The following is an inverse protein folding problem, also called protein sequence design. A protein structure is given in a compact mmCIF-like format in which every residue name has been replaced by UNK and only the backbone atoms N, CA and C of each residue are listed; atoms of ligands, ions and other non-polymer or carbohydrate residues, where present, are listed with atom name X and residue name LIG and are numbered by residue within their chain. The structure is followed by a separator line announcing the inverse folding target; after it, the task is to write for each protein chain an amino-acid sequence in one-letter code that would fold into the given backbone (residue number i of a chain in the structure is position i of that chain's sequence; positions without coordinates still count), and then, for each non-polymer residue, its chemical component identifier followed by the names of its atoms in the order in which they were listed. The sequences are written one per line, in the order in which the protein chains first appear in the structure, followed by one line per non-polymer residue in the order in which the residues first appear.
data_IF_358047965975
#
_entry.id   IF_358047965975
#
_cell.length_a   1.000
_cell.length_b   1.000
_cell.length_c   1.000
_cell.angle_alpha   90.00
_cell.angle_beta   90.00
_cell.angle_gamma   90.00
#
_symmetry.space_group_name_H-M   'P 1'
#
loop_
_entity.id
_entity.type
_entity.pdbx_description
1 polymer ?
#
# COMPACT_ATOMS: atom_id res chain seq x y z
N UNK A 1 -7.88 18.97 -33.16
CA UNK A 1 -7.52 19.23 -31.87
C UNK A 1 -8.85 18.57 -31.01
N UNK A 2 -7.98 16.88 -30.91
CA UNK A 2 -8.89 15.92 -30.21
C UNK A 2 -8.67 15.94 -28.72
N UNK A 3 -9.45 16.17 -28.00
CA UNK A 3 -9.54 16.14 -26.78
C UNK A 3 -9.57 14.71 -25.95
N UNK A 4 -7.92 14.59 -25.76
CA UNK A 4 -7.69 12.79 -25.28
C UNK A 4 -7.77 13.35 -23.77
N UNK A 5 -9.76 13.24 -23.00
CA UNK A 5 -9.80 13.75 -21.67
C UNK A 5 -9.30 12.15 -20.97
N UNK A 6 -8.42 12.37 -20.36
CA UNK A 6 -8.02 11.29 -18.86
C UNK A 6 -8.64 10.15 -19.09
N UNK A 7 -7.80 9.45 -18.78
CA UNK A 7 -7.54 7.77 -18.84
C UNK A 7 -7.41 7.75 -17.06
N UNK A 8 -8.75 7.50 -16.30
CA UNK A 8 -8.26 6.43 -15.61
C UNK A 8 -9.66 5.16 -15.59
N UNK A 9 -9.31 4.12 -15.00
CA UNK A 9 -8.61 3.21 -14.02
C UNK A 9 -8.80 1.94 -14.33
N UNK A 10 -7.44 1.60 -14.58
CA UNK A 10 -6.91 0.34 -14.25
C UNK A 10 -5.73 -0.17 -13.15
N UNK A 11 -4.93 1.01 -13.69
CA UNK A 11 -3.21 1.07 -12.50
C UNK A 11 -4.25 1.27 -10.92
N UNK A 12 -5.27 1.86 -10.38
CA UNK A 12 -5.64 2.09 -9.33
C UNK A 12 -5.86 0.49 -8.92
N UNK A 13 -5.99 -0.71 -9.49
CA UNK A 13 -6.55 -1.62 -8.73
C UNK A 13 -5.25 -2.46 -8.63
N UNK A 14 -4.03 -2.30 -8.45
CA UNK A 14 -2.54 -2.62 -8.49
C UNK A 14 -2.23 -1.79 -7.50
N UNK A 15 -2.81 -0.77 -7.07
CA UNK A 15 -2.32 -0.42 -5.83
C UNK A 15 -3.02 -0.39 -4.90
N UNK A 16 -4.33 -0.41 -4.73
CA UNK A 16 -6.00 -0.50 -3.95
C UNK A 16 -6.26 -1.67 -4.27
N UNK A 17 -6.92 -1.83 -3.34
CA UNK A 17 -7.39 -2.97 -2.86
C UNK A 17 -9.18 -2.55 -4.10
N UNK A 18 -9.55 -3.71 -4.81
CA UNK A 18 -10.87 -3.83 -5.36
C UNK A 18 -11.83 -4.40 -4.21
N UNK A 19 -13.35 -3.46 -4.12
CA UNK A 19 -14.05 -3.78 -3.28
C UNK A 19 -14.05 -5.57 -3.22
N UNK A 20 -14.41 -5.89 -2.28
CA UNK A 20 -14.38 -7.11 -1.91
C UNK A 20 -12.89 -7.94 -1.67
N UNK A 21 -11.98 -7.28 -1.92
CA UNK A 21 -10.39 -8.15 -1.84
C UNK A 21 -10.14 -8.31 -0.47
N UNK A 22 -10.30 -7.46 0.63
CA UNK A 22 -9.89 -7.63 1.94
C UNK A 22 -11.54 -8.99 2.37
N UNK A 23 -11.88 -9.22 1.88
CA UNK A 23 -12.74 -10.62 2.17
C UNK A 23 -12.20 -11.82 2.02
N UNK A 24 -11.22 -11.73 1.03
CA UNK A 24 -10.25 -13.22 0.69
C UNK A 24 -9.63 -13.42 2.08
N UNK A 25 -9.56 -12.72 2.60
CA UNK A 25 -8.59 -13.30 3.96
C UNK A 25 -9.30 -13.88 4.94
N UNK A 26 -10.65 -13.89 4.54
CA UNK A 26 -11.75 -15.35 5.48
C UNK A 26 -10.74 -16.46 4.92
N UNK A 27 -10.15 -16.75 4.29
CA UNK A 27 -9.39 -17.87 3.98
C UNK A 27 -9.13 -18.59 4.90
N UNK A 28 -7.93 -17.52 5.43
CA UNK A 28 -6.85 -17.73 6.41
C UNK A 28 -7.72 -18.06 7.80
N UNK A 29 -6.88 -18.54 8.70
CA UNK A 29 -7.16 -19.07 9.67
C UNK A 29 -7.42 -17.65 10.43
N UNK A 30 -8.79 -17.75 11.37
CA UNK A 30 -9.34 -16.64 12.11
C UNK A 30 -8.58 -15.68 13.41
N UNK A 31 -8.05 -16.83 14.24
CA UNK A 31 -7.42 -16.78 15.39
C UNK A 31 -5.67 -17.13 15.36
N UNK A 32 -5.39 -17.15 14.18
CA UNK A 32 -3.46 -17.41 13.81
C UNK A 32 -3.14 -15.81 13.10
N UNK A 33 -1.50 -15.63 13.81
CA UNK A 33 -1.05 -14.23 13.09
C UNK A 33 -1.54 -14.49 11.32
N UNK A 34 -1.79 -13.15 11.00
CA UNK A 34 -1.22 -13.17 9.38
C UNK A 34 -0.45 -11.97 9.29
N UNK A 35 0.36 -12.77 8.18
CA UNK A 35 2.08 -11.87 7.47
C UNK A 35 1.71 -11.14 6.08
N UNK A 36 2.10 -10.00 6.52
CA UNK A 36 1.65 -9.52 4.93
C UNK A 36 3.34 -8.84 4.04
N UNK A 37 2.87 -9.35 3.60
CA UNK A 37 3.95 -9.22 1.91
C UNK A 37 3.98 -8.05 1.48
N UNK A 38 4.63 -6.64 1.48
CA UNK A 38 4.54 -5.75 0.51
C UNK A 38 5.21 -5.81 -0.21
N UNK A 39 5.08 -5.67 -1.61
CA UNK A 39 6.09 -5.20 -2.77
C UNK A 39 5.25 -3.97 -3.28
N UNK A 40 6.67 -2.88 -3.69
CA UNK A 40 5.95 -1.48 -3.93
C UNK A 40 6.54 -1.20 -4.95
N UNK A 41 6.72 -0.57 -5.69
CA UNK A 41 6.72 0.79 -7.22
C UNK A 41 6.51 2.06 -6.60
N UNK A 42 7.08 2.84 -6.49
CA UNK A 42 6.94 4.21 -6.40
C UNK A 42 7.08 5.05 -7.78
N UNK A 43 5.84 6.21 -7.84
CA UNK A 43 5.98 7.09 -9.21
C UNK A 43 6.97 7.36 -8.57
N UNK A 44 8.15 8.35 -9.98
CA UNK A 44 8.64 9.58 -9.77
C UNK A 44 7.99 10.53 -9.80
N UNK A 45 6.66 11.35 -9.67
CA UNK A 45 6.30 12.45 -8.64
C UNK A 45 4.92 11.71 -8.46
N UNK A 46 4.81 11.96 -6.62
CA UNK A 46 3.30 11.68 -6.36
C UNK A 46 2.22 11.84 -7.16
N UNK A 47 1.59 11.28 -7.84
CA UNK A 47 -0.26 11.91 -7.81
C UNK A 47 -1.10 12.03 -7.12
N UNK A 48 -1.03 13.25 -6.96
CA UNK A 48 -2.45 13.58 -5.55
C UNK A 48 -4.35 14.09 -6.51
N UNK A 49 -3.95 13.47 -7.32
CA UNK A 49 -5.42 14.05 -8.28
C UNK A 49 -6.73 13.20 -7.40
N UNK A 50 -6.32 12.53 -6.76
CA UNK A 50 -7.17 11.37 -6.10
C UNK A 50 -7.47 12.27 -4.59
N UNK A 51 -6.80 13.46 -4.23
CA UNK A 51 -6.66 13.73 -2.90
C UNK A 51 -6.15 15.00 -2.87
N UNK A 52 -6.99 15.70 -3.55
CA UNK A 52 -6.12 17.48 -3.58
C UNK A 52 -6.26 18.00 -2.47
N UNK A 53 -6.95 17.86 -1.70
CA UNK A 53 -7.01 18.01 -0.17
C UNK A 53 -5.83 17.97 0.60
N UNK A 54 -5.04 17.12 0.49
CA UNK A 54 -3.49 16.64 0.63
C UNK A 54 -2.34 17.24 0.01
N UNK A 55 -2.45 17.82 -1.17
CA UNK A 55 -1.41 18.21 -2.49
C UNK A 55 -0.13 18.90 -1.75
N UNK A 56 0.66 18.27 -1.78
CA UNK A 56 1.59 19.36 -1.23
C UNK A 56 2.03 20.75 -1.95
N UNK A 57 2.60 21.84 -1.47
CA UNK A 57 2.93 23.16 -2.22
C UNK A 57 3.78 22.79 -3.35
N UNK A 58 4.94 21.85 -3.38
CA UNK A 58 5.92 21.74 -4.33
C UNK A 58 5.34 20.61 -4.46
N UNK A 59 5.88 20.02 -6.13
CA UNK A 59 5.44 18.65 -6.39
C UNK A 59 6.73 17.65 -5.59
N UNK A 60 6.24 16.50 -4.94
CA UNK A 60 7.41 15.65 -4.08
C UNK A 60 7.56 14.50 -4.93
N UNK A 61 8.23 13.20 -4.97
CA UNK A 61 8.28 12.17 -5.29
C UNK A 61 7.68 10.93 -4.83
N UNK A 62 7.22 9.82 -5.39
CA UNK A 62 6.17 8.87 -4.67
C UNK A 62 6.74 8.58 -3.07
N UNK A 63 8.30 8.53 -3.10
CA UNK A 63 9.24 7.82 -2.02
C UNK A 63 8.30 9.21 -1.29
N UNK A 64 9.24 10.18 -1.52
CA UNK A 64 8.52 11.15 -0.26
C UNK A 64 7.08 10.99 0.13
N UNK A 65 6.16 10.60 -0.61
CA UNK A 65 4.72 10.45 -0.59
C UNK A 65 4.32 9.54 0.87
N UNK A 66 5.07 8.62 0.50
CA UNK A 66 5.07 6.94 1.01
C UNK A 66 5.74 7.41 2.64
N UNK A 67 6.76 7.83 2.35
CA UNK A 67 7.37 8.49 3.84
C UNK A 67 6.18 8.80 4.84
N UNK A 68 5.29 10.15 4.01
CA UNK A 68 4.62 10.79 5.30
C UNK A 68 2.77 9.53 5.25
N UNK A 69 3.14 9.29 4.23
CA UNK A 69 2.14 7.66 5.16
C UNK A 69 3.01 6.87 6.20
N UNK A 70 3.59 5.97 6.15
CA UNK A 70 4.38 5.40 6.75
C UNK A 70 4.31 6.08 8.20
N UNK A 71 5.18 7.66 8.06
CA UNK A 71 5.12 8.27 9.74
C UNK A 71 3.97 8.51 10.19
N UNK A 72 2.36 8.78 9.37
CA UNK A 72 1.10 8.91 9.97
C UNK A 72 0.27 7.35 10.18
N UNK A 73 0.83 6.46 9.47
CA UNK A 73 0.91 5.13 9.33
C UNK A 73 0.84 4.43 10.78
N UNK A 74 2.05 4.67 11.49
CA UNK A 74 2.89 3.54 12.54
C UNK A 74 2.12 3.83 13.77
N UNK A 75 1.56 4.69 14.59
CA UNK A 75 0.79 4.65 15.39
C UNK A 75 -0.34 3.41 15.27
N UNK A 76 -1.64 3.52 14.00
CA UNK A 76 -2.56 2.54 13.76
C UNK A 76 -1.84 0.99 13.38
N UNK A 77 -0.41 0.94 12.92
CA UNK A 77 0.02 -0.31 13.02
C UNK A 77 0.19 -1.16 14.64
N UNK A 78 0.80 0.11 15.45
CA UNK A 78 0.94 -0.42 16.85
C UNK A 78 -0.50 -0.63 17.60
N UNK A 79 -1.36 0.35 17.68
CA UNK A 79 -2.60 0.19 17.66
C UNK A 79 -3.20 -1.06 18.02
N UNK A 80 -2.86 -1.65 16.45
CA UNK A 80 -3.60 -2.94 16.14
C UNK A 80 -2.85 -4.09 16.18
N UNK A 81 -1.42 -3.81 17.12
CA UNK A 81 -0.84 -5.37 17.55
C UNK A 81 0.19 -5.37 16.34
N UNK A 82 0.51 -5.03 15.45
CA UNK A 82 1.59 -4.97 14.35
C UNK A 82 2.71 -5.01 14.28
N UNK A 83 3.74 -5.75 13.79
CA UNK A 83 5.03 -5.84 14.01
C UNK A 83 5.85 -5.90 12.72
N UNK A 84 6.46 -4.83 12.58
CA UNK A 84 7.43 -4.53 10.95
C UNK A 84 8.33 -6.15 11.39
N UNK A 85 8.70 -6.71 10.74
CA UNK A 85 9.25 -7.91 10.23
C UNK A 85 10.50 -7.56 9.55
N UNK A 86 10.81 -7.07 8.59
CA UNK A 86 11.82 -6.84 7.52
C UNK A 86 11.00 -5.36 6.95
N UNK A 87 11.72 -4.45 6.61
CA UNK A 87 11.67 -3.56 5.40
C UNK A 87 13.06 -3.03 4.78
N UNK A 88 12.90 -2.99 3.50
CA UNK A 88 14.25 -2.86 2.90
C UNK A 88 14.35 -2.20 1.52
N UNK A 89 15.35 -1.69 0.38
CA UNK A 89 15.21 -1.28 -0.63
C UNK A 89 15.30 -2.63 -1.29
N UNK A 90 14.92 -2.86 -2.28
CA UNK A 90 14.82 -4.15 -3.26
C UNK A 90 15.96 -4.36 -3.91
N UNK A 91 16.58 -4.81 -4.18
CA UNK A 91 17.98 -5.20 -5.48
C UNK A 91 17.32 -5.80 -6.96
N UNK A 92 18.28 -6.55 -7.37
CA UNK A 92 17.26 -6.94 -8.69
C UNK A 92 17.01 -8.35 -8.84
N UNK A 93 15.15 -8.43 -9.50
CA UNK A 93 14.76 -9.59 -9.36
C UNK A 93 15.61 -10.55 -10.03
N UNK A 94 15.45 -11.73 -9.58
CA UNK A 94 17.07 -12.82 -9.95
C UNK A 94 15.43 -13.65 -10.52
N UNK A 95 14.50 -14.10 -10.46
CA UNK A 95 13.61 -14.58 -11.23
C UNK A 95 12.27 -13.76 -11.06
N UNK A 96 11.94 -13.42 -12.40
CA UNK A 96 10.76 -12.88 -12.80
C UNK A 96 10.56 -12.09 -14.21
N UNK A 97 9.16 -11.53 -14.54
CA UNK A 97 8.90 -10.70 -15.86
C UNK A 97 10.50 -9.70 -15.54
N UNK A 98 11.12 -9.50 -16.89
CA UNK A 98 11.66 -8.36 -17.40
C UNK A 98 11.55 -6.77 -16.74
N UNK A 99 9.96 -6.88 -16.86
CA UNK A 99 9.32 -5.84 -16.44
C UNK A 99 8.97 -5.55 -14.92
N UNK A 100 9.40 -6.52 -14.32
CA UNK A 100 8.67 -6.51 -12.48
C UNK A 100 10.00 -5.94 -11.80
N UNK A 101 9.85 -4.79 -11.18
CA UNK A 101 10.80 -3.97 -10.51
C UNK A 101 9.95 -3.32 -9.54
N UNK A 102 10.44 -3.53 -8.38
CA UNK A 102 10.30 -3.28 -7.00
C UNK A 102 11.30 -2.43 -6.68
N UNK A 103 10.79 -1.25 -5.84
CA UNK A 103 11.69 0.04 -4.89
C UNK A 103 11.99 -0.73 -4.00
N UNK A 104 10.93 -1.26 -2.92
CA UNK A 104 11.05 -1.15 -1.44
C UNK A 104 9.95 -2.88 -1.15
N UNK A 105 10.63 -3.50 -0.42
CA UNK A 105 9.86 -4.49 0.24
C UNK A 105 9.70 -4.58 1.51
N UNK A 106 8.33 -5.04 1.95
CA UNK A 106 7.97 -4.67 3.95
C UNK A 106 7.19 -5.93 4.16
N UNK A 107 7.53 -6.55 5.35
CA UNK A 107 6.75 -7.25 5.45
C UNK A 107 6.18 -7.13 7.09
N UNK A 108 4.92 -7.33 7.31
CA UNK A 108 4.07 -6.88 8.41
C UNK A 108 3.40 -7.95 9.00
N UNK A 109 3.84 -8.23 10.27
CA UNK A 109 2.89 -9.16 11.51
C UNK A 109 1.69 -8.53 12.22
N UNK A 110 0.35 -9.04 11.59
CA UNK A 110 -0.56 -8.64 12.47
C UNK A 110 -0.81 -10.13 13.32
N UNK A 111 -1.37 -9.77 14.71
CA UNK A 111 -2.20 -10.71 15.41
C UNK A 111 -3.03 -11.69 15.06
N UNK A 112 -3.84 -10.98 14.27
CA UNK A 112 -4.70 -12.33 13.11
C UNK A 112 -5.49 -11.12 12.09
N UNK A 113 -6.09 -11.63 11.03
CA UNK A 113 -6.61 -11.24 9.54
C UNK A 113 -7.75 -9.90 10.08
N UNK A 114 -8.46 -10.47 11.21
CA UNK A 114 -9.28 -9.12 11.95
C UNK A 114 -8.54 -8.15 12.30
N UNK A 115 -7.56 -7.88 13.07
CA UNK A 115 -6.94 -6.71 12.97
C UNK A 115 -5.93 -5.75 12.28
N UNK A 116 -6.12 -6.62 11.24
CA UNK A 116 -5.90 -6.13 9.99
C UNK A 116 -7.12 -4.91 9.56
N UNK A 117 -7.83 -5.85 9.08
CA UNK A 117 -9.17 -5.42 8.67
C UNK A 117 -9.45 -3.99 9.60
N UNK A 118 -9.82 -4.08 10.50
CA UNK A 118 -10.20 -3.19 11.47
C UNK A 118 -9.46 -1.73 11.31
N UNK A 119 -8.18 -1.85 11.45
CA UNK A 119 -6.55 -1.05 11.17
C UNK A 119 -7.00 -0.24 10.00
N UNK A 120 -7.25 -0.95 8.41
CA UNK A 120 -7.72 -0.50 7.31
C UNK A 120 -9.34 0.54 6.79
N UNK A 121 -10.00 -0.26 7.92
CA UNK A 121 -11.41 0.36 8.01
C UNK A 121 -11.65 1.54 8.72
N UNK A 122 -10.65 1.86 9.99
CA UNK A 122 -10.25 3.07 10.55
C UNK A 122 -10.64 4.58 9.27
N UNK A 123 -11.51 5.26 9.95
CA UNK A 123 -11.65 6.74 9.13
C UNK A 123 -10.23 7.43 9.05
N UNK A 124 -9.48 6.77 9.64
CA UNK A 124 -8.31 8.22 10.21
C UNK A 124 -6.98 7.95 9.40
N UNK A 125 -7.17 5.97 9.58
CA UNK A 125 -5.78 5.57 8.26
C UNK A 125 -6.13 5.41 7.05
N UNK A 126 -7.84 5.60 6.91
CA UNK A 126 -7.86 5.58 5.53
C UNK A 126 -8.03 7.28 4.73
N UNK A 127 -8.03 8.29 5.71
CA UNK A 127 -7.11 9.57 5.28
C UNK A 127 -5.47 9.58 4.78
N UNK A 128 -5.07 8.74 5.78
CA UNK A 128 -3.54 8.91 5.36
C UNK A 128 -3.49 7.45 4.32
N UNK A 129 -4.05 6.69 4.13
CA UNK A 129 -4.09 5.74 2.66
C UNK A 129 -3.90 6.48 1.04
N UNK A 130 -4.39 7.71 1.54
CA UNK A 130 -4.69 8.51 -0.10
C UNK A 130 -2.92 8.99 -0.43
N UNK A 131 -1.96 9.68 0.89
CA UNK A 131 -1.25 9.52 0.56
C UNK A 131 -0.26 8.38 0.02
N UNK A 132 -0.59 6.97 0.34
CA UNK A 132 0.07 5.61 -0.11
C UNK A 132 -0.32 5.58 -1.87
N UNK A 133 -1.44 6.07 -1.73
CA UNK A 133 -2.37 6.27 -3.24
C UNK A 133 -1.71 6.81 -3.99
N UNK A 134 -1.50 8.00 -3.78
CA UNK A 134 -0.46 8.86 -4.56
C UNK A 134 0.77 8.69 -4.44
N UNK A 135 1.66 7.77 -4.10
CA UNK A 135 2.79 7.37 -3.78
C UNK A 135 3.13 6.52 -5.05
N UNK A 136 2.52 5.38 -5.28
CA UNK A 136 2.51 3.98 -5.76
C UNK A 136 1.82 4.24 -7.47
N UNK A 137 3.31 3.56 -7.85
CA UNK A 137 3.26 3.37 -9.13
C UNK A 137 2.68 1.88 -9.52
N UNK A 138 2.86 0.83 -8.67
CA UNK A 138 2.24 -0.32 -8.98
C UNK A 138 2.41 -1.18 -6.74
N UNK A 139 1.49 -2.11 -6.67
CA UNK A 139 2.39 -2.86 -5.46
C UNK A 139 1.03 -4.20 -5.76
N UNK A 140 2.04 -4.97 -4.47
CA UNK A 140 1.60 -6.36 -4.39
C UNK A 140 1.12 -6.08 -2.60
N UNK A 141 0.10 -6.55 -2.52
CA UNK A 141 -0.17 -7.13 -0.66
C UNK A 141 -0.74 -8.58 -0.92
N UNK A 142 0.28 -9.65 -0.71
CA UNK A 142 0.23 -10.77 -0.39
C UNK A 142 -0.15 -11.37 1.27
N UNK A 143 -0.95 -11.80 1.74
CA UNK A 143 -1.42 -12.41 3.04
C UNK A 143 -0.60 -13.82 2.72
N UNK A 144 -0.06 -14.15 4.53
CA UNK A 144 0.19 -15.59 4.33
C UNK A 144 0.01 -16.11 5.78
N UNK A 145 -0.54 -17.10 6.24
CA UNK A 145 -0.06 -17.74 7.64
C UNK A 145 0.59 -18.78 7.44
N UNK A 146 1.47 -18.83 8.58
CA UNK A 146 2.54 -20.47 8.67
C UNK A 146 1.77 -21.23 9.39
#
# INVERSE_FOLDING_TARGET
MSTDSGLPPDDRCTVDPRRGQFAQLSALPPDEPVTMLNLLRYREVADYSGAEDLTPVEPITGAEAYRIYTEGAMPHLRAAGAQVISHGQCGPTVIGPADEEWDSILIVRYPNPAAFVDMVKAPEYQSLSRHRTAALADARLIATSV
#
